data_IF_988110328421
#
_entry.id   IF_988110328421
#
_cell.length_a   1.000
_cell.length_b   1.000
_cell.length_c   1.000
_cell.angle_alpha   90.00
_cell.angle_beta   90.00
_cell.angle_gamma   90.00
#
_symmetry.space_group_name_H-M   'P 1'
#
loop_
_entity.id
_entity.type
_entity.pdbx_description
1 polymer ?
#
# COMPACT_ATOMS: atom_id res chain seq x y z
N UNK A 1 -5.20 5.67 1.23
CA UNK A 1 -6.31 4.68 0.66
C UNK A 1 -6.45 4.28 1.89
N UNK A 2 -7.22 4.43 2.59
CA UNK A 2 -7.93 3.91 3.43
C UNK A 2 -9.50 3.19 3.25
N UNK A 3 -9.83 2.20 2.79
CA UNK A 3 -11.13 1.58 2.79
C UNK A 3 -11.63 1.36 4.23
N UNK A 4 -12.71 1.89 4.89
CA UNK A 4 -13.56 1.75 5.86
C UNK A 4 -13.86 0.35 5.39
N UNK A 5 -13.62 -0.58 5.52
CA UNK A 5 -14.34 -2.12 5.15
C UNK A 5 -14.85 -2.02 6.03
N UNK A 6 -16.58 -2.62 5.81
CA UNK A 6 -17.77 -2.63 6.92
C UNK A 6 -17.33 -4.09 7.30
N UNK A 7 -16.66 -4.24 7.83
CA UNK A 7 -16.15 -5.51 8.64
C UNK A 7 -18.12 -6.70 8.88
N UNK A 8 -17.44 -7.59 8.73
CA UNK A 8 -19.25 -8.54 8.96
C UNK A 8 -19.64 -8.19 10.09
N UNK A 9 -20.94 -8.56 10.66
CA UNK A 9 -21.22 -8.54 12.21
C UNK A 9 -20.50 -9.41 12.54
N UNK A 10 -20.11 -10.88 12.55
CA UNK A 10 -19.83 -11.80 13.01
C UNK A 10 -18.31 -11.45 13.04
N UNK A 11 -17.65 -10.90 12.20
CA UNK A 11 -16.19 -10.64 12.58
C UNK A 11 -15.99 -8.66 13.59
N UNK A 12 -17.00 -8.21 13.52
CA UNK A 12 -17.11 -7.08 14.46
C UNK A 12 -17.55 -7.50 15.65
N UNK A 13 -18.41 -9.12 16.41
CA UNK A 13 -18.49 -9.37 16.88
C UNK A 13 -17.07 -9.92 17.40
N UNK A 14 -16.41 -10.41 17.21
CA UNK A 14 -15.06 -11.39 17.49
C UNK A 14 -13.78 -10.06 17.85
N UNK A 15 -13.75 -8.92 17.04
CA UNK A 15 -13.47 -8.33 17.61
C UNK A 15 -13.56 -7.43 18.99
N UNK A 16 -14.76 -7.41 18.87
CA UNK A 16 -15.08 -6.36 20.10
C UNK A 16 -15.01 -7.38 21.64
N UNK A 17 -15.28 -9.18 21.10
CA UNK A 17 -15.08 -9.91 22.36
C UNK A 17 -13.23 -10.00 22.96
N UNK A 18 -12.58 -9.63 21.61
CA UNK A 18 -11.08 -10.10 22.02
C UNK A 18 -10.85 -8.38 22.45
N UNK A 19 -11.21 -7.58 22.34
CA UNK A 19 -11.09 -6.18 22.72
C UNK A 19 -11.72 -6.22 24.63
N UNK A 20 -12.78 -7.15 24.63
CA UNK A 20 -13.19 -6.55 26.15
C UNK A 20 -12.08 -7.82 26.67
N UNK A 21 -11.65 -9.22 26.24
CA UNK A 21 -10.94 -9.63 26.78
C UNK A 21 -9.28 -9.23 27.12
N UNK A 22 -8.66 -8.06 26.20
CA UNK A 22 -8.09 -7.63 26.72
C UNK A 22 -7.51 -6.62 27.11
N UNK A 23 -9.23 -5.67 27.54
CA UNK A 23 -9.32 -4.99 28.26
C UNK A 23 -9.69 -5.17 29.86
N UNK A 24 -9.99 -6.79 30.06
CA UNK A 24 -10.10 -7.28 31.63
C UNK A 24 -8.77 -7.34 31.69
N UNK A 25 -8.09 -7.96 30.76
CA UNK A 25 -6.74 -8.38 30.98
C UNK A 25 -5.97 -7.28 31.46
N UNK A 26 -5.80 -6.29 30.91
CA UNK A 26 -5.39 -4.77 31.18
C UNK A 26 -5.41 -4.26 32.21
N UNK A 27 -6.47 -4.40 32.99
CA UNK A 27 -7.39 -3.46 33.91
C UNK A 27 -6.73 -4.55 35.18
N UNK A 28 -6.28 -5.28 35.49
CA UNK A 28 -5.76 -6.71 36.07
C UNK A 28 -4.44 -6.51 36.12
N UNK A 29 -3.84 -6.36 35.01
CA UNK A 29 -1.77 -5.89 34.78
C UNK A 29 -2.01 -4.89 35.25
N UNK A 30 -2.29 -3.53 34.72
CA UNK A 30 -2.14 -2.02 34.60
C UNK A 30 -2.58 -1.43 35.67
N UNK A 31 -3.24 -1.93 37.17
CA UNK A 31 -3.67 -1.36 37.84
C UNK A 31 -2.34 -1.11 38.71
N UNK A 32 -0.86 -1.57 38.57
CA UNK A 32 0.45 -1.34 39.07
C UNK A 32 1.33 -0.33 38.36
N UNK A 33 1.49 -0.42 37.11
CA UNK A 33 2.11 0.17 35.98
C UNK A 33 1.40 0.37 35.14
N UNK A 34 0.32 1.79 35.10
CA UNK A 34 -0.10 2.01 33.86
C UNK A 34 0.34 2.36 32.56
N UNK A 35 1.55 3.12 32.51
CA UNK A 35 2.14 3.23 31.01
C UNK A 35 3.08 1.79 30.75
N UNK A 36 2.78 0.41 31.14
CA UNK A 36 3.40 -0.76 30.46
C UNK A 36 3.22 -1.31 29.27
N UNK A 37 1.85 -0.01 28.45
CA UNK A 37 2.08 -0.38 27.02
C UNK A 37 2.42 0.80 26.16
N UNK A 38 2.57 1.82 27.07
CA UNK A 38 2.37 3.14 26.28
C UNK A 38 3.31 2.99 25.25
N UNK A 39 2.88 3.62 24.05
CA UNK A 39 3.86 4.10 22.76
C UNK A 39 3.90 2.49 21.83
N UNK A 40 3.43 1.71 22.45
CA UNK A 40 3.39 0.32 21.63
C UNK A 40 2.26 -0.07 20.45
N UNK A 41 2.40 -0.38 19.14
CA UNK A 41 1.25 -1.20 18.57
C UNK A 41 1.29 -2.34 19.02
N UNK A 42 -0.71 -2.75 19.10
CA UNK A 42 -0.73 -3.71 19.66
C UNK A 42 -2.15 -4.14 18.19
N UNK A 43 -1.25 -5.07 17.66
CA UNK A 43 -2.49 -6.05 16.68
C UNK A 43 -2.81 -7.55 17.81
N UNK A 44 -4.83 -7.51 17.69
CA UNK A 44 -5.50 -7.86 18.65
C UNK A 44 -6.17 -8.84 17.78
N UNK A 45 -6.01 -10.38 18.33
CA UNK A 45 -6.84 -11.14 17.76
C UNK A 45 -7.81 -12.34 18.10
N UNK A 46 -8.66 -12.32 17.89
CA UNK A 46 -10.04 -13.22 18.36
C UNK A 46 -9.40 -15.00 18.27
N UNK A 47 -9.45 -15.56 19.06
CA UNK A 47 -8.79 -17.37 19.01
C UNK A 47 -9.45 -17.85 17.47
N UNK A 48 -10.67 -17.76 17.19
CA UNK A 48 -10.91 -18.26 16.36
C UNK A 48 -10.88 -17.41 15.02
N UNK A 49 -9.99 -15.94 14.88
CA UNK A 49 -9.85 -15.21 13.81
C UNK A 49 -8.27 -15.45 13.59
N UNK A 50 -7.56 -15.71 14.43
CA UNK A 50 -5.97 -16.18 14.70
C UNK A 50 -5.51 -17.02 13.39
N UNK A 51 -4.22 -15.91 13.15
CA UNK A 51 -3.65 -16.29 11.60
C UNK A 51 -2.79 -17.60 12.16
N UNK A 52 -2.64 -18.79 11.52
CA UNK A 52 -1.85 -19.93 11.13
C UNK A 52 -0.62 -19.65 10.92
N UNK A 53 0.66 -20.19 11.86
CA UNK A 53 1.82 -20.51 11.15
C UNK A 53 1.84 -21.96 11.17
N UNK A 54 3.05 -21.90 10.33
CA UNK A 54 3.71 -23.18 10.39
C UNK A 54 4.92 -23.71 10.90
N UNK A 55 4.80 -25.02 11.72
CA UNK A 55 6.50 -24.69 12.25
C UNK A 55 6.74 -26.25 12.02
N UNK A 56 8.01 -26.50 12.05
CA UNK A 56 8.56 -27.18 11.52
C UNK A 56 9.05 -28.22 12.43
N UNK A 57 9.20 -29.61 12.71
CA UNK A 57 9.57 -30.41 13.83
C UNK A 57 9.89 -31.30 13.50
N UNK A 58 11.17 -32.94 14.16
CA UNK A 58 11.16 -33.57 13.95
C UNK A 58 10.55 -34.68 14.45
N UNK A 59 9.79 -35.63 14.00
CA UNK A 59 9.04 -36.66 14.95
C UNK A 59 9.95 -37.06 15.46
N UNK A 60 9.53 -38.32 16.76
CA UNK A 60 10.42 -39.18 17.61
C UNK A 60 10.94 -40.62 16.72
N UNK A 61 10.66 -40.47 15.67
CA UNK A 61 11.48 -41.00 14.29
C UNK A 61 12.65 -40.16 13.49
N UNK A 62 12.73 -39.48 14.24
CA UNK A 62 14.15 -38.41 13.37
C UNK A 62 13.33 -37.91 12.01
N UNK A 63 11.82 -38.15 11.48
CA UNK A 63 11.57 -37.25 10.19
C UNK A 63 10.72 -36.02 10.27
N UNK A 64 11.40 -35.39 9.29
CA UNK A 64 10.81 -33.92 9.22
C UNK A 64 9.32 -33.60 8.69
N UNK A 65 8.72 -33.13 9.85
CA UNK A 65 6.95 -33.05 9.82
C UNK A 65 6.99 -31.29 9.64
N UNK A 66 5.92 -31.24 9.07
CA UNK A 66 5.17 -29.86 9.24
C UNK A 66 4.00 -29.80 10.26
N UNK A 67 3.65 -28.83 10.99
CA UNK A 67 2.80 -28.70 11.86
C UNK A 67 1.89 -27.17 11.85
N UNK A 68 0.59 -26.83 11.08
CA UNK A 68 0.39 -25.82 11.09
C UNK A 68 -0.75 -25.52 12.52
N UNK A 69 -0.79 -24.51 12.94
CA UNK A 69 -1.51 -24.41 14.49
C UNK A 69 -1.69 -22.32 14.47
N UNK A 70 -2.80 -22.53 14.68
CA UNK A 70 -2.94 -21.00 15.46
C UNK A 70 -1.41 -20.32 15.70
N UNK A 71 -1.38 -18.94 15.68
CA UNK A 71 -0.33 -18.37 16.07
C UNK A 71 -0.23 -18.09 17.74
N UNK A 72 0.88 -18.24 18.34
CA UNK A 72 0.47 -17.44 19.83
C UNK A 72 0.76 -16.12 19.87
N UNK A 73 0.94 -15.81 20.97
CA UNK A 73 0.96 -14.23 21.19
C UNK A 73 2.52 -13.99 21.11
N UNK A 74 2.81 -12.98 20.41
CA UNK A 74 4.01 -12.47 20.21
C UNK A 74 4.99 -10.66 19.97
N UNK A 75 6.28 -11.15 20.18
CA UNK A 75 6.48 -9.41 19.58
C UNK A 75 7.41 -9.69 18.10
N UNK A 76 6.69 -8.95 17.21
CA UNK A 76 7.33 -8.99 15.75
C UNK A 76 8.17 -8.12 15.96
N UNK A 77 8.81 -8.15 14.82
CA UNK A 77 10.03 -7.69 14.33
C UNK A 77 10.22 -6.12 14.16
N UNK A 78 9.02 -5.56 13.73
CA UNK A 78 8.79 -4.37 13.85
C UNK A 78 8.20 -3.51 15.17
N UNK A 79 8.34 -4.43 16.13
CA UNK A 79 7.94 -4.22 17.48
C UNK A 79 6.56 -3.92 17.97
N UNK A 80 5.48 -4.82 17.15
CA UNK A 80 4.22 -4.91 17.18
C UNK A 80 3.74 -5.65 18.35
N UNK A 81 3.15 -5.45 19.05
CA UNK A 81 2.31 -6.47 19.77
C UNK A 81 1.64 -7.35 18.88
N UNK A 82 1.48 -8.93 19.04
CA UNK A 82 0.66 -9.58 18.52
C UNK A 82 0.20 -10.64 19.16
N UNK A 83 -1.40 -10.29 19.63
CA UNK A 83 -1.89 -10.74 20.72
C UNK A 83 -2.91 -11.16 20.59
N UNK A 84 -3.08 -12.75 21.20
CA UNK A 84 -4.51 -13.71 20.92
C UNK A 84 -5.22 -13.89 22.13
N UNK A 85 -6.58 -13.17 22.25
CA UNK A 85 -7.20 -13.30 23.26
C UNK A 85 -7.86 -13.87 23.71
N UNK A 86 -7.10 -15.02 23.55
CA UNK A 86 -7.50 -16.28 24.13
C UNK A 86 -7.86 -16.04 25.83
N UNK A 87 -9.17 -15.99 26.27
CA UNK A 87 -9.44 -15.78 27.47
C UNK A 87 -9.18 -16.28 28.72
N UNK A 88 -8.49 -17.51 28.69
CA UNK A 88 -7.54 -18.23 29.74
C UNK A 88 -6.31 -18.23 29.87
N UNK A 89 -5.70 -17.85 28.45
CA UNK A 89 -4.47 -17.84 28.36
C UNK A 89 -3.43 -16.17 28.41
N UNK A 90 -4.54 -15.23 28.11
CA UNK A 90 -4.31 -14.31 27.88
C UNK A 90 -3.00 -13.06 28.51
N UNK A 91 -3.75 -13.81 30.34
CA UNK A 91 -2.40 -12.81 31.39
C UNK A 91 -1.21 -13.55 31.63
N UNK A 92 -1.25 -15.02 31.04
CA UNK A 92 0.15 -15.66 31.16
C UNK A 92 0.83 -14.88 29.32
N UNK A 93 0.44 -14.77 28.66
CA UNK A 93 0.36 -14.62 26.72
C UNK A 93 1.12 -13.08 27.22
N UNK A 94 0.75 -12.15 27.69
CA UNK A 94 0.85 -10.84 27.96
C UNK A 94 1.56 -10.18 28.69
N UNK A 95 2.10 -11.38 30.12
CA UNK A 95 2.96 -11.05 30.83
C UNK A 95 4.12 -12.34 30.84
N UNK A 96 4.47 -12.74 29.40
CA UNK A 96 5.56 -13.48 28.32
C UNK A 96 6.12 -12.63 27.79
N UNK A 97 5.33 -11.70 27.59
CA UNK A 97 6.14 -10.44 26.25
C UNK A 97 6.99 -9.56 26.30
N UNK A 98 8.12 -9.68 25.66
CA UNK A 98 9.34 -9.22 25.93
C UNK A 98 8.54 -7.62 25.13
N UNK A 99 8.33 -6.62 26.58
CA UNK A 99 8.19 -5.11 26.42
C UNK A 99 9.10 -4.37 25.99
N UNK A 100 10.14 -4.78 26.62
CA UNK A 100 11.79 -4.12 26.39
C UNK A 100 11.87 -4.38 25.05
N UNK A 101 11.99 -4.97 24.26
CA UNK A 101 12.37 -5.24 22.41
C UNK A 101 11.16 -4.73 21.83
N UNK A 102 9.89 -5.04 22.56
CA UNK A 102 8.88 -4.34 21.33
C UNK A 102 9.02 -2.72 21.24
N UNK A 103 9.54 -2.13 22.71
CA UNK A 103 9.41 -0.45 22.73
C UNK A 103 10.64 -0.24 22.01
N UNK A 104 12.13 -1.09 22.36
CA UNK A 104 13.19 -1.35 21.24
C UNK A 104 13.20 -1.19 19.81
N UNK A 105 12.66 -2.11 19.20
CA UNK A 105 12.22 -2.21 17.73
C UNK A 105 11.09 -1.08 17.08
N UNK A 106 9.90 -0.53 17.88
CA UNK A 106 9.32 0.30 17.35
C UNK A 106 10.22 1.61 17.34
N UNK A 107 10.36 2.10 18.29
CA UNK A 107 11.54 3.63 18.17
C UNK A 107 12.25 3.26 16.76
N UNK A 108 12.74 2.09 16.73
CA UNK A 108 14.15 1.98 15.65
C UNK A 108 13.14 1.91 14.22
N UNK A 109 12.10 1.05 13.82
CA UNK A 109 11.50 1.44 12.95
C UNK A 109 11.06 2.58 12.64
N UNK A 110 10.33 3.68 13.63
CA UNK A 110 10.18 4.98 14.07
C UNK A 110 11.40 5.49 13.44
N UNK A 111 12.53 5.06 13.72
CA UNK A 111 13.57 5.75 12.77
C UNK A 111 13.82 6.09 12.03
N UNK A 112 14.23 4.38 10.91
CA UNK A 112 13.97 4.28 9.63
C UNK A 112 13.07 5.07 8.86
N UNK A 113 11.59 4.97 9.64
CA UNK A 113 10.83 5.77 8.55
C UNK A 113 10.95 7.05 8.56
N UNK A 114 11.53 8.20 9.70
CA UNK A 114 11.65 9.04 10.00
C UNK A 114 13.13 9.53 8.88
N UNK A 115 13.87 8.41 9.10
CA UNK A 115 15.37 8.81 8.16
C UNK A 115 14.72 8.60 6.35
N UNK A 116 13.97 7.24 6.18
CA UNK A 116 13.52 7.59 4.82
C UNK A 116 12.56 9.18 4.30
N UNK A 117 11.59 9.82 5.34
CA UNK A 117 11.14 10.79 5.09
C UNK A 117 12.31 11.87 4.66
N UNK A 118 13.30 11.91 5.47
CA UNK A 118 14.44 13.19 5.14
C UNK A 118 15.16 12.74 4.18
N UNK A 119 15.25 12.02 3.88
CA UNK A 119 16.24 11.84 3.01
C UNK A 119 15.42 11.92 1.21
N UNK A 120 14.43 11.57 1.37
CA UNK A 120 13.53 11.26 -0.13
C UNK A 120 13.55 12.83 -0.37
N UNK A 121 13.45 14.10 0.36
CA UNK A 121 13.39 15.28 -0.80
C UNK A 121 14.76 15.62 -1.47
N UNK A 122 15.84 15.68 -0.55
CA UNK A 122 17.25 15.50 -1.47
C UNK A 122 17.40 15.16 -2.22
N UNK A 123 17.13 13.60 -2.55
CA UNK A 123 17.10 12.99 -3.46
C UNK A 123 16.28 12.79 -4.67
N UNK A 124 15.45 13.62 -4.54
CA UNK A 124 14.01 14.08 -5.50
C UNK A 124 15.47 14.88 -5.98
N UNK A 125 15.45 15.97 -5.53
CA UNK A 125 16.08 17.41 -5.58
C UNK A 125 17.53 16.75 -6.62
N UNK A 126 18.35 15.77 -6.01
CA UNK A 126 19.48 15.39 -6.45
C UNK A 126 19.42 14.84 -8.14
N UNK A 127 18.29 14.03 -8.07
CA UNK A 127 18.05 12.75 -9.23
C UNK A 127 17.17 13.67 -10.17
N UNK A 128 16.62 14.80 -9.96
CA UNK A 128 15.33 15.36 -10.45
C UNK A 128 14.19 14.76 -10.98
N UNK A 129 14.19 13.75 -10.11
CA UNK A 129 12.25 13.15 -10.07
C UNK A 129 11.23 13.53 -9.61
N UNK A 130 10.16 13.07 -10.54
CA UNK A 130 9.07 13.82 -9.75
C UNK A 130 8.73 13.41 -8.40
N UNK A 131 8.72 11.59 -7.75
CA UNK A 131 8.78 11.44 -6.52
C UNK A 131 10.07 10.38 -5.95
N UNK A 132 10.82 10.37 -5.11
CA UNK A 132 11.67 9.08 -4.11
C UNK A 132 10.78 8.14 -2.90
N UNK A 133 10.10 6.98 -3.73
CA UNK A 133 9.76 5.96 -3.08
C UNK A 133 10.34 5.07 -2.45
N UNK A 134 10.23 4.37 -1.49
CA UNK A 134 10.58 3.07 -0.88
C UNK A 134 9.66 1.89 -0.53
N UNK A 135 9.73 0.82 -0.55
CA UNK A 135 9.41 -0.64 0.57
C UNK A 135 9.61 -0.71 1.87
N UNK A 136 8.88 0.54 2.37
CA UNK A 136 8.53 1.10 4.29
C UNK A 136 7.77 0.19 4.49
N UNK A 137 7.19 -0.84 4.43
CA UNK A 137 6.49 -1.77 4.83
C UNK A 137 6.81 -2.88 5.46
N UNK A 138 8.45 -2.78 5.74
CA UNK A 138 9.35 -3.71 6.17
C UNK A 138 10.61 -2.63 6.77
N UNK A 139 10.80 -3.10 8.33
CA UNK A 139 11.87 -2.13 8.48
C UNK A 139 13.22 -2.41 7.90
N UNK A 140 13.53 -3.90 7.05
CA UNK A 140 14.89 -4.40 6.06
C UNK A 140 14.42 -3.26 5.06
N UNK A 141 13.30 -2.99 4.19
CA UNK A 141 13.21 -2.17 3.51
C UNK A 141 13.75 -0.67 3.69
N UNK A 142 13.10 -0.08 4.23
CA UNK A 142 13.48 1.11 5.25
C UNK A 142 15.14 1.37 5.38
N UNK A 143 15.52 0.65 6.04
CA UNK A 143 17.18 0.56 6.29
C UNK A 143 18.00 0.27 4.76
N UNK A 144 17.63 -0.70 4.00
CA UNK A 144 18.34 -0.50 2.95
C UNK A 144 18.09 0.71 2.18
N UNK A 145 17.17 0.88 1.92
CA UNK A 145 16.58 2.67 1.37
C UNK A 145 18.10 3.57 2.10
N UNK A 146 17.56 3.79 3.61
CA UNK A 146 18.39 5.02 3.78
C UNK A 146 19.95 4.94 3.77
N UNK A 147 20.54 3.16 3.74
CA UNK A 147 21.90 3.26 3.41
C UNK A 147 22.01 3.54 1.98
N UNK A 148 21.61 3.02 0.89
CA UNK A 148 21.40 3.53 -0.41
C UNK A 148 21.21 5.19 -0.73
N UNK A 149 20.12 5.78 -0.02
CA UNK A 149 20.08 7.10 -0.06
C UNK A 149 21.07 7.76 0.95
N UNK A 150 22.15 7.49 1.55
CA UNK A 150 23.41 7.80 2.30
C UNK A 150 24.64 8.13 0.79
N UNK A 151 24.68 6.71 0.43
CA UNK A 151 25.64 6.17 -0.73
C UNK A 151 25.43 7.18 -2.27
N UNK A 152 24.03 7.02 -2.90
CA UNK A 152 23.94 8.57 -3.54
C UNK A 152 24.20 10.04 -3.25
N UNK A 153 23.77 9.96 -2.24
CA UNK A 153 23.72 11.49 -1.34
C UNK A 153 25.03 12.23 -1.07
N UNK A 154 25.87 11.29 -1.12
CA UNK A 154 27.34 11.40 -0.61
C UNK A 154 28.21 12.28 -2.21
N UNK A 155 27.21 11.68 -2.76
CA UNK A 155 27.90 12.25 -4.81
C UNK A 155 27.69 13.59 -4.69
N UNK A 156 26.41 14.53 -4.13
CA UNK A 156 26.43 15.47 -3.75
C UNK A 156 27.33 16.79 -3.68
N UNK A 157 28.06 16.58 -2.98
CA UNK A 157 29.48 17.37 -2.16
C UNK A 157 30.25 16.71 -2.25
N UNK A 158 31.33 17.73 -2.66
CA UNK A 158 32.60 17.48 -3.08
C UNK A 158 33.67 17.06 -4.06
N UNK A 159 34.48 16.56 -4.69
CA UNK A 159 35.10 16.39 -5.50
C UNK A 159 34.19 15.59 -6.69
N UNK A 160 33.45 14.91 -6.27
CA UNK A 160 32.83 14.03 -6.71
C UNK A 160 30.86 14.53 -7.22
N UNK A 161 30.92 15.41 -7.48
CA UNK A 161 29.59 16.79 -8.02
C UNK A 161 29.36 15.31 -9.30
N UNK A 162 28.92 14.37 -9.06
CA UNK A 162 28.95 13.80 -10.51
C UNK A 162 27.36 13.85 -11.24
N UNK A 163 26.58 13.88 -10.54
CA UNK A 163 24.90 13.99 -10.71
C UNK A 163 24.73 15.41 -11.10
N UNK A 164 24.85 16.48 -10.49
CA UNK A 164 24.77 17.86 -10.82
C UNK A 164 25.42 17.95 -12.34
N UNK A 165 26.73 17.70 -12.06
CA UNK A 165 27.63 17.74 -13.55
C UNK A 165 26.97 17.20 -14.61
N UNK A 166 26.38 15.29 -14.65
CA UNK A 166 26.12 15.00 -15.88
C UNK A 166 24.32 15.18 -16.24
N UNK A 167 23.80 14.99 -15.39
CA UNK A 167 22.01 15.65 -15.41
C UNK A 167 21.96 17.46 -15.64
N UNK A 168 22.98 18.06 -15.16
CA UNK A 168 22.73 19.49 -15.45
C UNK A 168 21.46 20.43 -15.15
N UNK A 169 20.53 19.70 -13.63
CA UNK A 169 19.65 20.19 -13.39
C UNK A 169 18.12 19.93 -14.35
N UNK A 170 18.93 18.71 -15.36
CA UNK A 170 17.70 17.51 -15.54
C UNK A 170 16.30 17.34 -14.65
N UNK A 171 15.21 17.51 -15.21
CA UNK A 171 14.00 16.92 -14.46
C UNK A 171 13.49 16.00 -14.98
N UNK A 172 13.00 14.94 -14.38
CA UNK A 172 11.71 13.75 -15.07
C UNK A 172 10.94 13.86 -14.58
N UNK A 173 9.84 13.62 -15.41
CA UNK A 173 8.51 13.04 -14.91
C UNK A 173 7.82 11.70 -14.21
N UNK A 174 8.94 10.74 -14.11
CA UNK A 174 8.47 9.95 -13.61
C UNK A 174 9.00 9.61 -12.32
N UNK A 175 8.40 9.01 -11.35
CA UNK A 175 8.94 9.00 -9.73
C UNK A 175 9.48 7.38 -10.00
N UNK A 176 10.35 7.24 -8.65
CA UNK A 176 11.62 6.37 -8.66
C UNK A 176 10.75 5.57 -7.57
N UNK A 177 10.88 4.28 -7.53
CA UNK A 177 11.03 3.17 -6.31
C UNK A 177 12.22 2.74 -6.27
N UNK A 178 11.92 2.71 -4.91
CA UNK A 178 13.68 1.99 -4.41
C UNK A 178 12.59 0.64 -3.73
N UNK A 179 13.68 -0.64 -3.57
CA UNK A 179 13.38 -1.83 -3.61
C UNK A 179 13.80 -2.97 -3.34
N UNK A 180 13.87 -4.10 -2.33
CA UNK A 180 15.03 -5.08 -1.80
C UNK A 180 14.89 -6.22 -2.72
N UNK A 181 13.76 -6.36 -4.06
CA UNK A 181 13.74 -7.63 -4.46
C UNK A 181 14.78 -7.56 -5.30
N UNK A 182 15.64 -9.30 -4.82
CA UNK A 182 17.00 -9.53 -5.70
C UNK A 182 16.95 -10.16 -7.16
N UNK A 183 15.01 -10.60 -7.16
CA UNK A 183 15.49 -11.40 -8.43
C UNK A 183 15.25 -10.12 -9.49
N UNK A 184 14.79 -8.97 -9.09
CA UNK A 184 14.42 -8.22 -10.59
C UNK A 184 15.66 -7.10 -10.72
N UNK A 185 15.70 -6.70 -12.34
CA UNK A 185 16.67 -5.75 -12.79
C UNK A 185 17.34 -4.84 -11.63
N UNK A 186 18.77 -4.33 -11.72
CA UNK A 186 18.75 -3.22 -10.94
C UNK A 186 18.42 -1.93 -10.98
N UNK A 187 18.20 -1.39 -11.98
CA UNK A 187 16.91 -0.42 -12.69
C UNK A 187 16.31 -1.13 -13.89
N UNK A 188 14.60 -0.69 -13.65
CA UNK A 188 13.60 -1.68 -14.39
C UNK A 188 12.36 -0.22 -14.43
N UNK A 189 12.11 -0.24 -15.82
CA UNK A 189 11.37 0.53 -16.55
C UNK A 189 10.63 0.26 -16.84
N UNK A 190 9.06 0.49 -16.51
CA UNK A 190 7.97 -0.05 -17.78
C UNK A 190 7.56 0.78 -18.53
N UNK A 191 7.34 0.48 -19.46
CA UNK A 191 7.11 1.90 -21.05
C UNK A 191 5.37 2.55 -20.35
N UNK A 192 4.16 1.78 -20.01
CA UNK A 192 3.52 1.92 -19.45
C UNK A 192 3.35 2.53 -17.66
N UNK A 193 4.11 2.46 -17.09
CA UNK A 193 4.61 2.93 -15.67
C UNK A 193 5.01 4.78 -15.70
N UNK A 194 4.59 5.53 -14.63
CA UNK A 194 5.14 6.44 -14.85
C UNK A 194 6.61 6.39 -13.62
N UNK A 195 6.97 5.06 -12.90
CA UNK A 195 7.91 4.64 -12.14
C UNK A 195 9.00 4.05 -12.52
N UNK A 196 9.97 4.18 -12.05
CA UNK A 196 11.46 3.58 -12.57
C UNK A 196 11.42 2.83 -10.91
N UNK A 197 11.77 1.75 -11.18
CA UNK A 197 12.21 0.77 -9.99
C UNK A 197 13.28 0.27 -9.97
N UNK A 198 14.03 0.79 -8.86
CA UNK A 198 15.33 0.56 -8.66
C UNK A 198 15.81 -0.08 -7.20
N UNK A 199 16.87 -0.84 -7.45
CA UNK A 199 16.83 -2.07 -6.49
C UNK A 199 17.51 -0.94 -5.49
N UNK A 200 17.76 -1.39 -3.94
CA UNK A 200 18.28 -0.96 -3.08
C UNK A 200 19.84 -1.02 -2.77
N UNK A 201 20.19 -2.12 -3.90
CA UNK A 201 21.86 -2.39 -4.04
C UNK A 201 22.31 -1.65 -5.29
N UNK A 202 21.78 -0.82 -6.13
CA UNK A 202 21.97 -0.56 -7.19
C UNK A 202 23.50 0.39 -7.24
N UNK A 203 24.76 0.23 -7.51
CA UNK A 203 25.63 1.62 -7.03
C UNK A 203 25.06 2.86 -8.08
N UNK A 204 25.60 4.26 -7.47
CA UNK A 204 25.18 5.40 -7.72
C UNK A 204 25.39 5.73 -9.54
N UNK A 205 27.07 5.27 -9.80
CA UNK A 205 27.34 5.21 -11.08
C UNK A 205 26.57 4.59 -11.99
N UNK A 206 25.98 3.28 -11.78
CA UNK A 206 24.80 2.79 -13.12
C UNK A 206 23.67 3.53 -13.15
N UNK A 207 22.99 4.24 -11.63
CA UNK A 207 21.64 4.70 -11.96
C UNK A 207 21.98 6.36 -12.76
N UNK A 208 23.47 6.43 -12.53
CA UNK A 208 23.59 7.75 -13.27
C UNK A 208 23.76 7.89 -14.36
N UNK A 209 24.47 6.58 -15.40
CA UNK A 209 24.42 6.09 -16.34
C UNK A 209 22.70 6.18 -17.24
N UNK A 210 21.86 5.00 -16.38
CA UNK A 210 20.82 5.33 -17.31
C UNK A 210 19.88 6.69 -17.25
N UNK A 211 20.03 7.51 -16.12
CA UNK A 211 19.24 8.58 -15.75
C UNK A 211 19.97 9.88 -17.21
N UNK A 212 21.25 9.29 -17.12
CA UNK A 212 22.00 10.46 -18.88
C UNK A 212 22.01 10.16 -20.11
N UNK A 213 21.80 8.49 -19.83
CA UNK A 213 21.36 7.98 -21.44
C UNK A 213 20.30 7.82 -22.14
N UNK A 214 19.81 7.27 -23.39
CA UNK A 214 19.01 7.31 -23.97
C UNK A 214 17.40 6.42 -23.56
N UNK A 215 17.76 5.62 -22.47
CA UNK A 215 16.74 5.00 -21.67
C UNK A 215 16.29 5.80 -20.48
N UNK A 216 17.36 6.52 -20.16
CA UNK A 216 16.20 7.42 -19.12
C UNK A 216 15.38 8.75 -19.69
N UNK A 217 15.93 8.83 -21.23
CA UNK A 217 14.93 9.55 -21.92
C UNK A 217 13.68 9.35 -22.41
N UNK A 218 13.70 7.95 -22.84
CA UNK A 218 12.34 7.33 -23.38
C UNK A 218 11.32 6.76 -21.84
N UNK A 219 12.34 6.77 -21.03
CA UNK A 219 11.34 6.61 -19.95
C UNK A 219 10.56 7.90 -18.97
N UNK A 220 11.24 9.16 -19.65
CA UNK A 220 10.81 10.55 -19.40
C UNK A 220 9.63 10.77 -19.93
N UNK A 221 10.19 10.57 -21.40
CA UNK A 221 8.20 10.72 -22.31
C UNK A 221 7.95 9.94 -22.48
N UNK A 222 7.39 8.55 -21.66
CA UNK A 222 6.38 7.80 -21.66
C UNK A 222 6.02 7.96 -20.28
N UNK A 223 6.97 8.38 -19.17
CA UNK A 223 6.16 9.05 -17.98
C UNK A 223 5.36 10.47 -18.40
N UNK A 224 5.80 11.36 -19.20
CA UNK A 224 4.73 12.45 -19.28
C UNK A 224 3.76 12.05 -20.32
N UNK A 225 3.69 10.90 -21.59
CA UNK A 225 2.58 10.13 -22.09
C UNK A 225 1.67 9.86 -20.70
N UNK A 226 2.13 9.19 -19.86
CA UNK A 226 1.33 8.42 -18.88
C UNK A 226 0.23 9.31 -17.79
N UNK A 227 1.75 10.73 -17.72
CA UNK A 227 1.13 11.52 -16.61
C UNK A 227 -0.39 11.92 -17.64
N UNK A 228 -0.31 12.89 -18.81
CA UNK A 228 -1.20 13.34 -19.76
C UNK A 228 -2.31 12.58 -19.72
N UNK A 229 -2.23 11.11 -20.12
CA UNK A 229 -3.39 10.09 -19.77
C UNK A 229 -4.13 10.12 -19.00
N UNK A 230 -3.57 10.24 -17.09
CA UNK A 230 -3.68 10.16 -16.41
C UNK A 230 -5.12 11.39 -15.94
N UNK A 231 -4.28 13.26 -16.36
CA UNK A 231 -5.02 13.99 -16.34
C UNK A 231 -6.18 13.98 -17.35
N UNK A 232 -6.22 13.29 -17.87
CA UNK A 232 -7.53 13.53 -18.96
C UNK A 232 -8.41 12.40 -18.49
N UNK A 233 -7.99 11.34 -17.97
CA UNK A 233 -8.90 10.39 -17.33
C UNK A 233 -9.72 11.06 -16.14
N UNK A 234 -8.75 11.56 -15.44
CA UNK A 234 -9.23 12.34 -13.57
C UNK A 234 -10.56 13.27 -14.36
N UNK A 235 -10.18 14.07 -15.42
CA UNK A 235 -10.87 15.10 -15.70
C UNK A 235 -12.59 14.41 -16.68
N UNK A 236 -12.27 13.10 -17.28
CA UNK A 236 -13.17 12.71 -17.58
C UNK A 236 -14.26 12.04 -16.90
N UNK A 237 -13.73 11.28 -15.32
CA UNK A 237 -14.45 10.96 -14.16
C UNK A 237 -14.45 12.08 -13.40
N UNK A 238 -14.31 13.44 -13.44
CA UNK A 238 -14.87 14.38 -12.39
C UNK A 238 -16.38 14.54 -13.20
N UNK A 239 -15.77 14.90 -14.50
CA UNK A 239 -17.32 14.87 -15.60
C UNK A 239 -18.39 13.97 -15.38
N UNK A 240 -18.02 12.83 -15.45
CA UNK A 240 -19.39 11.85 -15.29
C UNK A 240 -19.76 12.01 -13.76
N UNK A 241 -18.52 12.34 -12.75
CA UNK A 241 -19.28 12.28 -11.37
C UNK A 241 -20.42 13.66 -10.87
N UNK A 242 -19.61 14.88 -12.06
CA UNK A 242 -20.83 15.65 -11.94
C UNK A 242 -22.49 15.50 -12.58
N UNK A 243 -21.97 14.81 -13.36
CA UNK A 243 -23.55 14.15 -14.66
C UNK A 243 -24.05 13.84 -13.98
N UNK A 244 -23.75 12.62 -13.72
CA UNK A 244 -24.40 11.52 -12.38
C UNK A 244 -25.26 12.33 -11.13
N UNK A 245 -24.27 12.91 -10.11
CA UNK A 245 -24.49 13.46 -9.45
C UNK A 245 -23.68 12.82 -8.34
N UNK A 246 -23.31 11.88 -8.88
CA UNK A 246 -22.19 10.81 -7.82
C UNK A 246 -21.69 11.48 -6.96
N UNK A 247 -21.25 11.26 -5.41
CA UNK A 247 -20.43 11.33 -4.56
C UNK A 247 -18.69 11.31 -5.12
N UNK A 248 -18.60 9.80 -5.81
CA UNK A 248 -17.27 9.75 -6.17
C UNK A 248 -17.45 8.71 -7.16
N UNK A 249 -16.51 9.03 -8.67
CA UNK A 249 -16.05 7.97 -9.85
C UNK A 249 -14.76 7.41 -9.48
N UNK A 250 -14.61 6.22 -9.74
CA UNK A 250 -12.59 6.11 -9.70
C UNK A 250 -12.95 4.86 -11.00
N UNK A 251 -11.41 4.89 -11.30
CA UNK A 251 -11.14 3.29 -11.97
C UNK A 251 -10.58 2.73 -11.57
N UNK A 252 -10.70 1.20 -11.54
CA UNK A 252 -10.38 0.06 -10.97
C UNK A 252 -9.75 -1.42 -12.02
N UNK A 253 -9.93 -0.56 -13.23
CA UNK A 253 -8.68 -1.40 -14.46
C UNK A 253 -7.63 -1.78 -14.00
N UNK A 254 -6.85 -2.45 -14.40
CA UNK A 254 -5.32 -2.41 -14.79
C UNK A 254 -4.64 -1.93 -15.93
N UNK A 255 -3.90 -1.65 -15.91
CA UNK A 255 -3.12 -0.22 -16.63
C UNK A 255 -3.13 -0.71 -18.64
N UNK A 256 -3.51 -2.25 -18.75
CA UNK A 256 -3.81 -2.32 -20.02
C UNK A 256 -5.06 -2.12 -20.47
N UNK A 257 -6.32 -1.96 -19.94
CA UNK A 257 -7.60 -1.55 -20.54
C UNK A 257 -7.50 -0.15 -20.07
N UNK A 258 -6.77 0.97 -20.13
CA UNK A 258 -6.57 2.05 -20.29
C UNK A 258 -8.02 3.15 -21.40
N UNK A 259 -8.04 2.36 -22.23
CA UNK A 259 -8.63 2.89 -23.46
C UNK A 259 -10.15 2.38 -23.41
N UNK A 260 -10.19 1.47 -22.79
CA UNK A 260 -11.09 0.43 -22.44
C UNK A 260 -11.84 1.50 -21.32
N UNK A 261 -11.62 1.87 -20.23
CA UNK A 261 -11.99 2.56 -19.19
C UNK A 261 -12.13 4.18 -19.82
N UNK A 262 -11.55 4.66 -20.47
CA UNK A 262 -12.08 6.21 -20.79
C UNK A 262 -13.31 6.12 -21.96
N UNK A 263 -13.48 4.77 -22.79
CA UNK A 263 -14.73 4.53 -23.23
C UNK A 263 -15.59 4.31 -22.62
N UNK A 264 -15.55 3.75 -21.42
CA UNK A 264 -16.42 3.43 -20.55
C UNK A 264 -16.93 4.51 -19.50
N UNK A 265 -16.12 5.43 -19.48
CA UNK A 265 -16.53 7.11 -18.85
C UNK A 265 -17.39 8.09 -19.82
N UNK A 266 -16.81 7.84 -21.31
CA UNK A 266 -17.75 8.66 -22.08
C UNK A 266 -18.92 8.56 -22.11
N UNK A 267 -18.81 7.02 -22.05
CA UNK A 267 -20.23 6.05 -22.62
C UNK A 267 -21.07 6.48 -21.42
N UNK A 268 -20.50 6.47 -19.88
CA UNK A 268 -21.13 6.71 -18.74
C UNK A 268 -21.79 8.14 -18.88
N UNK A 269 -20.86 9.41 -18.97
CA UNK A 269 -21.16 10.68 -19.43
C UNK A 269 -22.18 11.16 -20.49
N UNK A 270 -21.92 10.31 -21.61
CA UNK A 270 -22.96 10.30 -22.85
C UNK A 270 -24.77 9.79 -22.29
N UNK A 271 -24.63 9.03 -21.68
CA UNK A 271 -26.23 8.78 -21.17
C UNK A 271 -26.56 9.15 -19.47
N UNK A 272 -25.55 9.50 -19.03
CA UNK A 272 -25.94 10.24 -17.47
C UNK A 272 -27.32 10.81 -17.68
N UNK A 273 -27.87 12.03 -18.66
CA UNK A 273 -29.25 12.08 -18.67
C UNK A 273 -30.19 10.75 -18.48
N UNK A 274 -30.32 10.26 -19.14
CA UNK A 274 -30.97 9.26 -19.49
C UNK A 274 -30.99 8.25 -18.14
N UNK A 275 -29.65 8.05 -17.31
CA UNK A 275 -29.61 6.94 -16.20
C UNK A 275 -30.28 8.09 -14.46
N UNK A 276 -30.19 9.37 -14.76
CA UNK A 276 -30.59 10.14 -13.22
C UNK A 276 -32.16 10.15 -13.23
N UNK A 277 -32.83 9.73 -15.26
CA UNK A 277 -34.25 9.77 -15.37
C UNK A 277 -34.94 8.15 -14.60
N UNK A 278 -33.78 7.49 -14.38
CA UNK A 278 -34.28 6.22 -14.24
C UNK A 278 -34.07 5.34 -12.86
N UNK A 279 -32.81 5.54 -12.29
CA UNK A 279 -31.91 5.36 -11.07
C UNK A 279 -31.46 6.74 -10.49
N UNK A 280 -31.88 7.02 -9.43
CA UNK A 280 -30.99 7.92 -8.86
C UNK A 280 -29.14 7.37 -8.17
N UNK A 281 -28.31 7.50 -8.95
CA UNK A 281 -27.39 7.91 -8.25
C UNK A 281 -26.46 8.84 -7.42
N UNK A 282 -27.60 10.20 -6.93
CA UNK A 282 -26.97 11.50 -6.84
C UNK A 282 -26.41 10.55 -5.25
N UNK A 283 -25.06 10.90 -4.76
CA UNK A 283 -24.38 10.53 -3.60
C UNK A 283 -24.00 9.32 -3.75
N UNK A 284 -24.27 8.27 -4.74
CA UNK A 284 -22.93 7.15 -4.96
C UNK A 284 -22.17 6.91 -5.40
N UNK A 285 -21.50 5.95 -4.91
CA UNK A 285 -19.86 5.84 -5.16
C UNK A 285 -19.73 4.74 -6.50
N UNK A 286 -19.49 5.25 -7.83
CA UNK A 286 -18.78 4.15 -8.69
C UNK A 286 -17.41 3.88 -8.79
N UNK A 287 -17.41 3.05 -9.12
CA UNK A 287 -16.16 2.19 -10.19
C UNK A 287 -16.22 1.63 -11.01
N UNK A 288 -15.79 1.89 -12.40
CA UNK A 288 -15.56 1.58 -13.54
C UNK A 288 -14.42 0.13 -13.17
N UNK A 289 -14.63 -1.36 -13.64
CA UNK A 289 -14.06 -1.95 -13.15
C UNK A 289 -14.20 -3.50 -14.41
N UNK A 290 -14.30 -4.71 -14.14
CA UNK A 290 -14.40 -5.33 -14.71
C UNK A 290 -15.94 -6.48 -14.83
N UNK A 291 -16.69 -6.09 -13.60
CA UNK A 291 -17.98 -6.58 -13.25
C UNK A 291 -18.71 -5.76 -13.00
N UNK A 292 -20.56 -6.34 -12.84
CA UNK A 292 -21.39 -5.69 -12.17
C UNK A 292 -21.20 -6.10 -10.72
N UNK A 293 -20.93 -5.24 -9.58
CA UNK A 293 -20.87 -6.10 -8.17
C UNK A 293 -21.36 -4.42 -7.28
N UNK A 294 -21.83 -4.67 -6.07
CA UNK A 294 -22.07 -4.00 -5.31
C UNK A 294 -21.25 -4.55 -4.17
N UNK A 295 -19.39 -3.77 -4.18
CA UNK A 295 -18.66 -3.69 -3.23
C UNK A 295 -19.44 -3.93 -1.90
N UNK A 296 -18.84 -4.30 -0.62
CA UNK A 296 -19.20 -4.14 0.82
C UNK A 296 -18.66 -2.56 1.06
N UNK A 297 -17.40 -1.91 0.29
CA UNK A 297 -17.05 -0.96 0.81
C UNK A 297 -18.32 0.57 0.15
N UNK A 298 -19.55 0.09 -0.24
CA UNK A 298 -20.90 1.07 -0.88
C UNK A 298 -20.22 1.13 -2.18
N UNK A 299 -19.38 0.85 -3.06
CA UNK A 299 -19.28 1.28 -4.59
C UNK A 299 -19.91 -0.12 -5.11
N UNK A 300 -20.39 0.68 -6.43
CA UNK A 300 -21.21 0.26 -7.38
C UNK A 300 -20.12 0.11 -8.31
N UNK A 301 -20.14 -1.64 -9.00
CA UNK A 301 -19.17 -1.63 -9.91
C UNK A 301 -19.47 -1.46 -11.12
N UNK A 302 -19.07 -1.54 -12.40
CA UNK A 302 -20.02 -1.31 -13.79
C UNK A 302 -18.91 -1.94 -14.34
N UNK A 303 -18.37 -2.68 -15.30
CA UNK A 303 -17.95 -3.28 -16.46
C UNK A 303 -17.39 -2.36 -17.07
N UNK A 304 -16.19 -1.96 -17.69
CA UNK A 304 -15.23 -0.86 -18.54
C UNK A 304 -16.05 -0.85 -19.87
N UNK A 305 -16.33 -2.37 -20.28
CA UNK A 305 -16.79 -3.02 -21.37
C UNK A 305 -18.54 -2.95 -21.82
N UNK A 306 -19.14 -2.52 -20.60
CA UNK A 306 -21.20 -2.31 -20.46
C UNK A 306 -21.76 -1.86 -21.97
N UNK A 307 -22.87 -2.58 -21.99
CA UNK A 307 -23.49 -2.06 -22.84
C UNK A 307 -24.86 -0.56 -22.19
N UNK A 308 -25.40 0.43 -22.81
CA UNK A 308 -25.78 1.47 -22.16
C UNK A 308 -27.43 0.09 -21.72
N UNK A 309 -27.79 -0.59 -22.35
CA UNK A 309 -29.53 -1.23 -22.87
C UNK A 309 -29.38 -1.98 -21.39
N UNK A 310 -27.85 -2.65 -20.79
CA UNK A 310 -27.77 -3.52 -20.03
C UNK A 310 -27.58 -2.99 -18.57
N UNK A 311 -27.37 -1.38 -18.74
CA UNK A 311 -26.95 -0.94 -17.41
C UNK A 311 -28.01 -0.44 -16.60
N UNK A 312 -29.35 -0.20 -16.77
CA UNK A 312 -30.59 -0.41 -16.12
C UNK A 312 -31.16 -1.38 -15.86
N UNK A 313 -31.30 -2.77 -16.22
CA UNK A 313 -31.60 -4.15 -15.33
C UNK A 313 -30.76 -4.29 -14.64
N UNK A 314 -29.31 -3.97 -14.70
CA UNK A 314 -28.29 -4.47 -13.85
C UNK A 314 -28.12 -3.21 -12.49
N UNK A 315 -28.05 -2.08 -12.72
CA UNK A 315 -28.19 -1.26 -11.69
C UNK A 315 -29.69 -1.43 -10.44
N UNK A 316 -30.78 -1.87 -11.16
CA UNK A 316 -31.98 -1.53 -10.51
C UNK A 316 -32.02 -3.41 -9.66
N UNK A 317 -30.76 -4.63 -9.85
CA UNK A 317 -30.65 -5.71 -8.99
C UNK A 317 -29.88 -5.68 -8.05
N UNK A 318 -28.73 -4.43 -8.51
CA UNK A 318 -27.84 -3.64 -7.20
C UNK A 318 -28.05 -3.25 -5.78
N UNK A 319 -29.21 -2.32 -6.84
CA UNK A 319 -29.69 -1.06 -5.35
C UNK A 319 -31.26 -1.20 -5.32
#
# INVERSE_FOLDING_TARGET
>A
VGGEFAVSKAEQKRQIEALRTLNSCLTTLAADQPELFEGLSIRLYHPDSAPFDTSSFLDDSGSYNLRTSSIESYVADDGCLHIVADRHRIQEAVASLDLGRARLLTRLSLFWVHRVRQLSPPLKALLGTDNVWCDSRTEEGSQKFVLWAGCVLERRRGPLEEFDRVLGGRRFAFSLLVHSDESSPMVDFLATSSVLQVRSNCPPPRLLEFLAGEMGLAANEAAESVASSKAEEEALLEKVRAALGAKHVICVCSSYDSAGVMDAAQRLLDCADVLRGVVDLSGASIAIDDCYELWESGFISIPHNFQVKDLRPELRKLL
#
